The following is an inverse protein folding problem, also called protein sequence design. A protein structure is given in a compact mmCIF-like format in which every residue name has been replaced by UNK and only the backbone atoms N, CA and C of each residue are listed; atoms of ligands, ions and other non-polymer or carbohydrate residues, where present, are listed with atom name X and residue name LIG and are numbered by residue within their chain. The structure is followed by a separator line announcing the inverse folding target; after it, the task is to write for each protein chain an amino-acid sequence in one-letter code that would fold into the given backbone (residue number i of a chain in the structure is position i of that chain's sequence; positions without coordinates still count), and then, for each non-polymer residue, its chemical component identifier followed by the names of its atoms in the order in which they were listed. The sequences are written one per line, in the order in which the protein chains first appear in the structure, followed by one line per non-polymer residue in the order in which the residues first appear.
data_IF_711323876129
#
_entry.id   IF_711323876129
#
_cell.length_a   1.000
_cell.length_b   1.000
_cell.length_c   1.000
_cell.angle_alpha   90.00
_cell.angle_beta   90.00
_cell.angle_gamma   90.00
#
_symmetry.space_group_name_H-M   'P 1'
#
loop_
_entity.id
_entity.type
_entity.pdbx_description
1 polymer ?
#
# COMPACT_ATOMS: atom_id res chain seq x y z
N UNK A 1 -4.73 -1.06 6.92
CA UNK A 1 -3.75 0.03 7.23
C UNK A 1 -4.45 0.86 6.50
N UNK A 2 -5.21 1.40 5.61
CA UNK A 2 -5.82 2.65 5.59
C UNK A 2 -6.95 3.46 6.36
N UNK A 3 -7.76 1.96 7.21
CA UNK A 3 -8.62 2.14 8.09
C UNK A 3 -7.53 2.86 9.60
N UNK A 4 -6.72 2.27 9.53
CA UNK A 4 -5.74 3.03 10.89
C UNK A 4 -5.48 4.06 10.85
N UNK A 5 -4.67 4.47 9.70
CA UNK A 5 -4.38 5.52 8.95
C UNK A 5 -5.45 7.05 9.38
N UNK A 6 -6.76 6.87 8.85
CA UNK A 6 -8.17 7.63 9.07
C UNK A 6 -8.68 7.70 10.71
N UNK A 7 -8.04 6.21 11.48
CA UNK A 7 -8.38 6.30 13.20
C UNK A 7 -7.27 7.48 13.42
N UNK A 8 -6.27 6.95 13.05
CA UNK A 8 -5.19 7.86 13.38
C UNK A 8 -5.45 9.54 13.34
N UNK A 9 -5.76 10.16 11.76
CA UNK A 9 -5.86 11.21 11.78
C UNK A 9 -7.00 11.80 12.10
N UNK A 10 -7.98 11.33 12.38
CA UNK A 10 -9.65 11.97 12.44
C UNK A 10 -9.77 11.67 14.05
N UNK A 11 -9.33 10.49 14.56
CA UNK A 11 -9.75 10.72 15.97
C UNK A 11 -9.00 10.17 17.50
N UNK A 12 -7.66 9.68 16.81
CA UNK A 12 -6.93 9.73 18.19
C UNK A 12 -6.37 10.52 18.00
N UNK A 13 -5.74 11.21 17.57
CA UNK A 13 -4.90 12.63 17.77
C UNK A 13 -5.99 13.83 18.95
N UNK A 14 -7.38 13.81 18.67
CA UNK A 14 -8.57 14.40 19.01
C UNK A 14 -8.33 14.06 20.52
N UNK A 15 -8.77 12.75 20.38
CA UNK A 15 -9.00 12.22 21.79
C UNK A 15 -7.91 12.78 22.77
N UNK A 16 -6.82 12.55 22.40
CA UNK A 16 -5.61 12.98 23.35
C UNK A 16 -5.52 14.17 23.52
N UNK A 17 -5.84 15.51 22.73
CA UNK A 17 -5.91 16.44 22.82
C UNK A 17 -7.08 16.78 24.13
N UNK A 18 -8.28 16.07 23.76
CA UNK A 18 -8.88 16.73 24.66
C UNK A 18 -8.72 16.07 26.16
N UNK A 19 -7.90 14.84 26.06
CA UNK A 19 -7.41 13.91 27.31
C UNK A 19 -6.23 15.01 28.24
N UNK A 20 -6.00 15.55 27.66
CA UNK A 20 -4.80 16.17 27.61
C UNK A 20 -5.01 17.83 28.31
N UNK A 21 -6.00 18.07 27.70
CA UNK A 21 -7.01 19.15 28.38
C UNK A 21 -7.55 19.00 29.83
N UNK A 22 -8.17 17.71 29.51
CA UNK A 22 -8.49 17.11 30.73
C UNK A 22 -7.74 17.06 32.00
N UNK A 23 -6.88 16.64 31.68
CA UNK A 23 -5.44 16.52 32.84
C UNK A 23 -4.86 17.86 32.99
N UNK A 24 -4.86 18.92 31.88
CA UNK A 24 -4.33 20.04 32.57
C UNK A 24 -5.04 20.84 33.73
N UNK A 25 -6.53 20.64 33.37
CA UNK A 25 -7.84 21.15 33.93
C UNK A 25 -7.82 20.73 35.40
N UNK A 26 -7.96 19.02 35.86
CA UNK A 26 -7.81 18.57 36.70
C UNK A 26 -6.58 18.68 37.84
N UNK A 27 -5.67 19.20 37.01
CA UNK A 27 -4.20 19.91 37.30
C UNK A 27 -3.85 20.58 38.88
N UNK A 28 -5.16 21.96 38.24
CA UNK A 28 -5.36 23.47 38.36
C UNK A 28 -6.23 22.92 40.27
N UNK A 29 -6.68 21.77 40.22
CA UNK A 29 -7.70 21.57 41.73
C UNK A 29 -6.75 20.82 42.49
N UNK A 30 -7.05 20.61 43.29
CA UNK A 30 -6.45 19.59 44.81
C UNK A 30 -6.71 18.07 44.62
N UNK A 31 -7.37 17.76 43.45
CA UNK A 31 -7.56 16.45 43.51
C UNK A 31 -6.41 15.32 43.14
N UNK A 32 -5.43 15.14 43.54
CA UNK A 32 -4.16 14.44 43.06
C UNK A 32 -4.21 13.37 42.59
N UNK A 33 -5.17 12.34 43.03
CA UNK A 33 -5.58 11.11 42.97
C UNK A 33 -6.21 10.89 41.49
N UNK A 34 -6.82 11.93 41.16
CA UNK A 34 -7.96 12.04 39.81
C UNK A 34 -6.54 12.37 39.17
N UNK A 35 -5.87 13.74 39.35
CA UNK A 35 -4.73 14.26 37.96
C UNK A 35 -3.74 13.49 37.54
N UNK A 36 -3.52 12.34 38.48
CA UNK A 36 -2.77 11.06 38.73
C UNK A 36 -3.13 10.18 37.70
N UNK A 37 -4.58 9.99 37.70
CA UNK A 37 -5.06 8.41 37.04
C UNK A 37 -5.51 9.48 35.81
N UNK A 38 -5.80 10.49 35.65
CA UNK A 38 -6.21 10.93 33.94
C UNK A 38 -4.90 11.40 33.31
N UNK A 39 -3.31 11.26 34.20
CA UNK A 39 -2.52 11.40 33.30
C UNK A 39 -1.70 9.90 32.94
N UNK A 40 -2.44 8.90 33.80
CA UNK A 40 -1.86 7.38 33.20
C UNK A 40 -2.09 7.00 32.10
N UNK A 41 -3.74 7.41 32.10
CA UNK A 41 -4.57 7.64 30.80
C UNK A 41 -4.37 8.29 29.65
N UNK A 42 -3.66 9.24 29.79
CA UNK A 42 -3.23 10.44 28.84
C UNK A 42 -2.06 9.62 27.97
N UNK A 43 -0.77 9.01 29.04
CA UNK A 43 0.42 8.00 28.54
C UNK A 43 -0.19 6.98 28.04
N UNK A 44 -0.60 5.99 28.20
CA UNK A 44 -1.63 5.13 27.57
C UNK A 44 -1.98 5.56 26.22
N UNK A 45 -2.79 6.35 26.26
CA UNK A 45 -3.44 6.88 24.61
C UNK A 45 -2.24 7.26 23.62
N UNK A 46 -1.58 8.10 24.72
CA UNK A 46 -0.34 8.11 23.69
C UNK A 46 0.90 6.97 22.88
N UNK A 47 1.02 6.19 24.40
CA UNK A 47 1.59 4.43 23.54
C UNK A 47 1.39 4.18 22.84
N UNK A 48 0.13 3.99 22.82
CA UNK A 48 -0.85 3.29 21.94
C UNK A 48 -0.75 3.80 20.61
N UNK A 49 -1.05 5.10 20.76
CA UNK A 49 -1.04 6.07 19.19
C UNK A 49 0.58 5.95 18.48
N UNK A 50 1.39 5.92 19.44
CA UNK A 50 2.86 5.95 18.68
C UNK A 50 3.09 4.64 18.27
N UNK A 51 2.19 3.32 18.83
CA UNK A 51 2.59 2.14 18.19
C UNK A 51 1.78 1.55 16.94
N UNK A 52 0.16 2.66 17.16
CA UNK A 52 -0.15 2.97 15.67
C UNK A 52 0.76 3.08 14.95
N UNK A 53 0.92 4.93 15.11
CA UNK A 53 1.83 4.98 13.81
C UNK A 53 3.35 4.31 13.31
N UNK A 54 3.49 3.73 14.41
CA UNK A 54 4.82 2.21 13.60
C UNK A 54 4.43 1.68 13.12
N UNK A 55 3.27 0.95 13.28
CA UNK A 55 2.72 -0.31 12.28
C UNK A 55 2.21 0.59 10.86
N UNK A 56 1.83 1.40 11.06
CA UNK A 56 0.73 2.06 9.84
C UNK A 56 2.47 2.90 9.03
N UNK A 57 3.40 3.33 9.29
CA UNK A 57 4.28 2.83 8.98
C UNK A 57 5.53 2.16 8.41
N UNK A 58 5.42 1.08 8.83
CA UNK A 58 6.02 -0.20 8.87
C UNK A 58 4.94 -0.70 7.22
N UNK A 59 4.15 -0.79 7.53
CA UNK A 59 2.75 -1.07 5.91
C UNK A 59 2.80 -0.44 5.04
N UNK A 60 3.32 1.41 4.89
CA UNK A 60 3.32 2.18 4.12
C UNK A 60 4.78 1.77 3.64
N UNK A 61 5.60 1.22 4.19
CA UNK A 61 7.14 0.66 3.76
C UNK A 61 6.98 -0.65 2.73
N UNK A 62 6.74 -1.69 3.31
CA UNK A 62 6.34 -2.78 2.79
C UNK A 62 5.79 -2.62 1.43
N UNK A 63 4.29 -2.30 1.49
CA UNK A 63 3.46 -1.17 0.48
C UNK A 63 4.64 -0.94 -0.77
N UNK A 64 5.37 0.20 -0.30
CA UNK A 64 6.07 1.04 -1.32
C UNK A 64 7.34 -0.21 -2.01
N UNK A 65 7.62 -0.52 -1.41
CA UNK A 65 8.77 -2.01 -1.62
C UNK A 65 8.11 -2.80 -2.56
N UNK A 66 6.78 -3.47 -2.47
CA UNK A 66 6.15 -4.44 -3.40
C UNK A 66 5.51 -3.53 -4.32
N UNK A 67 5.49 -2.42 -4.40
CA UNK A 67 5.37 -1.54 -5.93
C UNK A 67 6.39 -1.63 -6.49
N UNK A 68 7.58 -1.15 -5.98
CA UNK A 68 9.22 -1.31 -6.73
C UNK A 68 9.26 -2.45 -7.11
N UNK A 69 9.03 -3.55 -6.45
CA UNK A 69 9.12 -4.59 -7.17
C UNK A 69 8.19 -5.20 -8.34
N UNK A 70 7.12 -4.82 -7.81
CA UNK A 70 6.06 -5.10 -9.40
C UNK A 70 6.37 -3.99 -10.21
N UNK A 71 6.93 -3.25 -10.53
CA UNK A 71 7.01 -1.59 -11.32
C UNK A 71 8.29 -2.61 -12.08
N UNK A 72 9.27 -2.93 -11.41
CA UNK A 72 10.72 -3.82 -12.16
C UNK A 72 10.34 -5.34 -12.79
N UNK A 73 9.06 -5.81 -12.53
CA UNK A 73 9.16 -7.06 -13.01
C UNK A 73 7.71 -6.78 -14.32
N UNK A 74 6.63 -5.53 -14.27
CA UNK A 74 6.30 -4.96 -15.67
C UNK A 74 7.50 -4.48 -16.31
N UNK A 75 8.38 -3.88 -16.27
CA UNK A 75 9.48 -3.78 -17.31
C UNK A 75 9.77 -4.27 -17.76
N UNK A 76 10.80 -5.64 -16.88
CA UNK A 76 11.20 -7.09 -17.54
C UNK A 76 9.95 -7.63 -18.23
N UNK A 77 8.81 -7.72 -17.79
CA UNK A 77 7.52 -8.20 -18.74
C UNK A 77 7.63 -7.97 -20.53
N UNK A 78 7.46 -6.59 -19.96
CA UNK A 78 7.28 -5.60 -21.52
C UNK A 78 8.37 -5.71 -22.30
N UNK A 79 9.70 -5.87 -21.75
CA UNK A 79 11.33 -6.39 -22.33
C UNK A 79 10.62 -7.56 -23.08
N UNK A 80 10.60 -8.70 -22.80
CA UNK A 80 10.42 -9.90 -22.99
C UNK A 80 9.39 -10.20 -24.23
N UNK A 81 8.08 -9.36 -23.41
CA UNK A 81 7.33 -9.19 -24.63
C UNK A 81 7.76 -8.62 -26.51
N UNK A 82 8.39 -7.39 -26.10
CA UNK A 82 8.82 -6.44 -26.97
C UNK A 82 9.92 -7.71 -28.11
N UNK A 83 10.93 -7.95 -27.55
CA UNK A 83 11.82 -9.20 -27.82
C UNK A 83 10.46 -10.30 -28.51
N UNK A 84 10.31 -10.97 -28.08
CA UNK A 84 9.14 -12.20 -28.57
C UNK A 84 8.40 -11.45 -29.55
N UNK A 85 8.07 -10.58 -30.08
CA UNK A 85 6.67 -9.55 -30.94
C UNK A 85 8.49 -9.68 -31.73
N UNK A 86 9.31 -9.02 -32.11
CA UNK A 86 10.36 -8.85 -32.64
C UNK A 86 11.14 -9.82 -33.63
N UNK A 87 11.08 -11.03 -32.91
CA UNK A 87 11.55 -12.80 -33.34
C UNK A 87 10.27 -13.18 -34.05
N UNK A 88 8.93 -12.92 -33.44
CA UNK A 88 8.12 -13.84 -34.60
C UNK A 88 8.30 -12.78 -35.25
N UNK A 89 7.49 -11.69 -35.88
CA UNK A 89 7.84 -10.97 -36.82
C UNK A 89 9.12 -11.09 -37.93
N UNK A 90 10.48 -11.13 -37.74
CA UNK A 90 11.83 -11.24 -38.19
C UNK A 90 11.38 -12.97 -39.03
N UNK A 91 11.16 -13.76 -37.88
CA UNK A 91 11.15 -15.59 -37.94
C UNK A 91 9.89 -16.01 -38.01
N UNK A 92 8.67 -15.38 -38.35
CA UNK A 92 7.87 -15.67 -38.69
C UNK A 92 7.51 -16.67 -39.93
N UNK A 93 8.02 -17.46 -41.05
CA UNK A 93 8.16 -18.43 -41.52
C UNK A 93 8.47 -19.25 -41.12
N UNK A 94 9.37 -19.48 -40.05
CA UNK A 94 9.99 -20.76 -39.42
C UNK A 94 9.05 -21.62 -38.34
N UNK A 95 7.74 -20.83 -37.72
CA UNK A 95 6.96 -21.13 -36.96
C UNK A 95 5.32 -21.74 -37.67
N UNK A 96 5.58 -21.19 -39.06
CA UNK A 96 4.26 -21.55 -40.19
C UNK A 96 3.04 -21.75 -39.39
N UNK A 97 2.22 -23.20 -38.84
CA UNK A 97 0.62 -23.08 -38.55
C UNK A 97 0.52 -22.40 -36.92
N UNK A 98 2.05 -22.20 -36.23
CA UNK A 98 1.62 -21.91 -34.93
C UNK A 98 2.05 -20.75 -34.77
N UNK A 99 2.43 -19.83 -35.72
CA UNK A 99 2.19 -18.00 -35.62
C UNK A 99 0.65 -17.55 -34.90
N UNK A 100 -0.66 -18.25 -35.46
CA UNK A 100 -1.49 -17.98 -35.18
C UNK A 100 -1.89 -17.94 -33.56
N UNK A 101 -1.30 -18.86 -33.04
CA UNK A 101 -1.28 -19.55 -31.61
C UNK A 101 -0.52 -18.42 -30.74
N UNK A 102 1.24 -17.92 -31.34
CA UNK A 102 1.92 -17.28 -30.69
C UNK A 102 1.71 -15.92 -30.95
N UNK A 103 0.64 -15.63 -31.76
CA UNK A 103 0.45 -13.90 -31.89
C UNK A 103 -0.97 -13.80 -30.75
N UNK A 104 -1.71 -14.59 -30.35
CA UNK A 104 -2.70 -15.33 -29.63
C UNK A 104 -2.51 -15.64 -28.61
N UNK A 105 -0.90 -15.39 -27.90
CA UNK A 105 -0.65 -15.77 -26.82
C UNK A 105 0.34 -14.36 -26.41
N UNK A 106 0.45 -13.31 -27.19
CA UNK A 106 1.08 -12.13 -27.15
C UNK A 106 0.15 -11.36 -26.78
N UNK A 107 -1.10 -11.13 -27.61
CA UNK A 107 -2.06 -10.72 -27.45
C UNK A 107 -2.94 -10.35 -25.89
N UNK A 108 -2.74 -11.60 -25.63
CA UNK A 108 -3.33 -11.78 -24.09
C UNK A 108 -2.31 -11.27 -23.27
N UNK A 109 -0.87 -11.58 -23.12
CA UNK A 109 0.41 -10.87 -22.31
C UNK A 109 -0.30 -9.28 -22.32
N UNK A 110 0.10 -8.27 -23.67
CA UNK A 110 -0.60 -7.46 -23.75
C UNK A 110 -1.76 -7.06 -22.65
N UNK A 111 -3.00 -7.12 -22.93
CA UNK A 111 -4.14 -7.54 -21.99
C UNK A 111 -3.86 -7.30 -20.81
N UNK A 112 -2.98 -8.43 -20.30
CA UNK A 112 -2.65 -8.72 -18.49
C UNK A 112 -1.77 -7.60 -18.28
N UNK A 113 -1.11 -7.41 -19.33
CA UNK A 113 0.08 -6.15 -18.95
C UNK A 113 -0.63 -4.53 -18.55
N UNK A 114 -1.95 -4.66 -19.48
CA UNK A 114 -2.12 -3.11 -19.54
C UNK A 114 -3.54 -3.21 -18.40
N UNK A 115 -4.01 -4.36 -17.64
CA UNK A 115 -4.71 -4.45 -16.93
C UNK A 115 -3.91 -4.05 -15.73
N UNK A 116 -2.90 -4.42 -15.25
CA UNK A 116 -2.03 -4.80 -14.59
C UNK A 116 -1.56 -3.37 -14.02
N UNK A 117 -1.14 -2.47 -15.40
CA UNK A 117 -0.75 -0.97 -15.19
C UNK A 117 -1.85 -0.08 -14.56
N UNK A 118 -3.21 -0.60 -15.34
CA UNK A 118 -4.23 0.57 -14.85
C UNK A 118 -3.76 -0.05 -13.27
N UNK A 119 -4.86 -1.07 -13.11
CA UNK A 119 -4.45 -1.62 -11.80
C UNK A 119 -3.36 -0.46 -10.85
N UNK A 120 -2.37 -0.83 -10.83
CA UNK A 120 -1.60 -0.17 -9.96
C UNK A 120 -1.58 1.61 -10.28
N UNK A 121 -1.86 1.88 -11.44
CA UNK A 121 -2.26 3.45 -11.60
C UNK A 121 -3.14 3.89 -10.71
N UNK A 122 -4.54 3.03 -10.26
CA UNK A 122 -5.75 3.07 -9.94
C UNK A 122 -5.40 2.80 -8.42
N UNK A 123 -4.46 2.55 -8.01
CA UNK A 123 -4.22 2.54 -6.58
C UNK A 123 -4.74 1.13 -5.95
N UNK A 124 -5.37 0.15 -6.58
CA UNK A 124 -6.14 -1.12 -6.62
C UNK A 124 -4.59 -2.24 -6.41
N UNK A 125 -3.46 -2.16 -5.66
CA UNK A 125 -2.63 -3.09 -5.57
C UNK A 125 -2.77 -4.64 -5.30
N UNK A 126 -3.81 -4.69 -4.48
CA UNK A 126 -4.53 -5.69 -3.92
C UNK A 126 -4.73 -6.22 -5.20
N UNK A 127 -5.31 -6.16 -6.29
CA UNK A 127 -6.00 -7.05 -7.55
C UNK A 127 -4.62 -7.34 -8.55
N UNK A 128 -3.59 -5.85 -8.60
CA UNK A 128 -2.59 -6.04 -9.51
C UNK A 128 -1.89 -7.35 -9.49
N UNK A 129 -1.38 -7.71 -7.87
CA UNK A 129 -0.54 -8.60 -7.22
C UNK A 129 -0.99 -9.90 -8.09
N UNK A 130 -2.16 -10.36 -8.30
CA UNK A 130 -2.96 -11.69 -8.60
C UNK A 130 -2.80 -11.92 -10.32
N UNK A 131 -2.47 -10.87 -10.70
CA UNK A 131 -2.31 -10.78 -12.55
C UNK A 131 -1.05 -11.39 -12.30
#
# INVERSE_FOLDING_TARGET
LERQFNDLKNNKFLKIDQQANLVLFEARGINFIKTRHELARLEAMVNETEQTISDVRKGLTELKKINEAHREAINDLKKKYDDLRKRLLAENFKFGPANAGLDKFLSQLEADYDEFTRLTEDGDHATASDI
#
